data_IF_263887563946
#
_entry.id   IF_263887563946
#
_cell.length_a   1.000
_cell.length_b   1.000
_cell.length_c   1.000
_cell.angle_alpha   90.00
_cell.angle_beta   90.00
_cell.angle_gamma   90.00
#
_symmetry.space_group_name_H-M   'P 1'
#
loop_
_entity.id
_entity.type
_entity.pdbx_description
1 polymer ?
#
# COMPACT_ATOMS: atom_id res chain seq x y z
N UNK A 1 -56.33 9.14 -36.97
CA UNK A 1 -56.36 8.01 -36.98
C UNK A 1 -54.47 8.25 -37.66
N UNK A 2 -53.97 8.98 -39.01
CA UNK A 2 -52.74 9.00 -38.90
C UNK A 2 -51.76 9.47 -38.08
N UNK A 3 -52.14 10.33 -37.39
CA UNK A 3 -50.99 11.28 -36.23
C UNK A 3 -50.54 9.28 -34.86
N UNK A 4 -51.67 8.79 -34.58
CA UNK A 4 -51.61 8.05 -33.77
C UNK A 4 -50.89 6.68 -34.70
N UNK A 5 -50.91 6.69 -35.83
CA UNK A 5 -50.05 5.27 -36.33
C UNK A 5 -48.30 5.55 -36.54
N UNK A 6 -48.27 7.03 -36.29
CA UNK A 6 -46.76 7.61 -36.67
C UNK A 6 -46.19 7.30 -35.20
N UNK A 7 -46.96 8.09 -34.01
CA UNK A 7 -46.96 8.30 -32.81
C UNK A 7 -46.46 6.62 -32.22
N UNK A 8 -47.27 5.68 -32.75
CA UNK A 8 -46.77 4.14 -32.25
C UNK A 8 -45.46 3.32 -32.96
N UNK A 9 -45.08 3.70 -33.93
CA UNK A 9 -44.27 3.99 -34.75
C UNK A 9 -43.22 4.15 -34.43
N UNK A 10 -43.03 5.33 -34.39
CA UNK A 10 -42.23 6.01 -33.37
C UNK A 10 -41.82 5.35 -31.67
N UNK A 11 -42.32 4.94 -31.36
CA UNK A 11 -42.46 4.49 -29.99
C UNK A 11 -41.57 3.01 -29.93
N UNK A 12 -42.06 2.30 -31.14
CA UNK A 12 -41.81 1.36 -31.36
C UNK A 12 -40.17 0.97 -31.76
N UNK A 13 -39.70 2.05 -32.23
CA UNK A 13 -38.43 2.17 -32.84
C UNK A 13 -37.17 2.63 -32.03
N UNK A 14 -37.93 3.55 -30.82
CA UNK A 14 -37.58 3.50 -29.57
C UNK A 14 -37.21 2.49 -28.89
N UNK A 15 -38.10 1.45 -28.91
CA UNK A 15 -38.00 0.55 -27.57
C UNK A 15 -36.91 -0.31 -28.20
N UNK A 16 -37.03 -0.76 -29.75
CA UNK A 16 -35.84 -1.68 -30.20
C UNK A 16 -34.77 -1.38 -30.31
N UNK A 17 -34.38 0.39 -30.97
CA UNK A 17 -33.08 0.90 -30.06
C UNK A 17 -32.49 0.34 -28.85
N UNK A 18 -33.77 0.87 -27.62
CA UNK A 18 -33.36 0.78 -26.59
C UNK A 18 -32.80 -0.58 -26.30
N UNK A 19 -33.51 -1.81 -26.50
CA UNK A 19 -32.92 -3.40 -26.44
C UNK A 19 -31.87 -3.32 -27.34
N UNK A 20 -31.34 -3.18 -28.34
CA UNK A 20 -30.09 -2.84 -29.08
C UNK A 20 -28.72 -2.36 -28.38
N UNK A 21 -28.85 -1.62 -27.58
CA UNK A 21 -28.25 -0.66 -27.04
C UNK A 21 -27.84 -1.90 -25.37
N UNK A 22 -27.22 -3.08 -25.50
CA UNK A 22 -26.91 -3.58 -24.33
C UNK A 22 -26.01 -2.47 -23.60
N UNK A 23 -25.68 -2.66 -22.20
CA UNK A 23 -24.67 -1.78 -21.64
C UNK A 23 -24.05 -2.81 -21.21
N UNK A 24 -22.29 -2.13 -22.11
CA UNK A 24 -21.37 -3.20 -21.69
C UNK A 24 -20.65 -3.27 -20.71
N UNK A 25 -20.72 -4.20 -19.75
CA UNK A 25 -20.49 -4.35 -18.70
C UNK A 25 -19.02 -4.09 -18.98
N UNK A 26 -18.07 -2.83 -17.92
CA UNK A 26 -16.52 -2.84 -18.07
C UNK A 26 -16.20 -4.35 -17.29
N UNK A 27 -15.98 -5.37 -17.99
CA UNK A 27 -15.08 -6.27 -16.05
C UNK A 27 -14.26 -5.82 -15.96
N UNK A 28 -14.04 -5.40 -14.51
CA UNK A 28 -12.54 -4.92 -14.38
C UNK A 28 -11.58 -6.16 -14.66
N UNK A 29 -10.50 -5.19 -15.02
CA UNK A 29 -9.03 -6.06 -14.90
C UNK A 29 -8.73 -7.21 -13.34
N UNK A 30 -8.64 -8.70 -14.22
CA UNK A 30 -8.01 -9.69 -12.91
C UNK A 30 -7.25 -8.91 -11.92
N UNK A 31 -7.67 -9.30 -11.12
CA UNK A 31 -6.92 -8.49 -9.65
C UNK A 31 -5.87 -9.45 -9.82
N UNK A 32 -4.55 -8.88 -10.47
CA UNK A 32 -3.26 -9.93 -10.44
C UNK A 32 -2.96 -9.94 -8.99
N UNK A 33 -2.21 -10.94 -8.57
CA UNK A 33 -1.77 -11.44 -7.38
C UNK A 33 -0.83 -10.00 -6.89
N UNK A 34 -1.16 -9.57 -5.58
CA UNK A 34 -0.40 -8.70 -5.67
C UNK A 34 1.31 -8.89 -5.24
N UNK A 35 1.90 -8.12 -6.21
CA UNK A 35 3.42 -8.28 -6.74
C UNK A 35 4.14 -9.16 -5.13
N UNK A 36 4.78 -10.33 -5.49
CA UNK A 36 5.78 -10.71 -4.32
C UNK A 36 5.97 -10.10 -3.19
N UNK A 37 5.31 -10.59 -2.30
CA UNK A 37 5.99 -9.96 -0.44
C UNK A 37 7.24 -9.33 -0.92
N UNK A 38 7.52 -7.80 -0.69
CA UNK A 38 8.46 -7.13 -0.32
C UNK A 38 9.67 -7.48 0.81
N UNK A 39 10.69 -8.39 0.01
CA UNK A 39 11.67 -8.71 1.31
C UNK A 39 12.22 -7.59 1.72
N UNK A 40 12.76 -7.60 3.26
CA UNK A 40 13.24 -6.29 3.59
C UNK A 40 14.52 -5.89 3.30
N UNK A 41 15.33 -7.05 2.27
CA UNK A 41 16.68 -6.45 1.47
C UNK A 41 15.96 -5.63 0.44
N UNK A 42 14.72 -5.92 -0.05
CA UNK A 42 14.16 -4.96 -1.26
C UNK A 42 14.08 -3.92 -0.81
N UNK A 43 13.32 -3.93 0.12
CA UNK A 43 12.89 -2.40 0.35
C UNK A 43 14.29 -1.28 1.23
N UNK A 44 15.42 -1.96 1.27
CA UNK A 44 16.05 -1.23 1.76
C UNK A 44 16.80 -0.49 0.75
N UNK A 45 17.07 -1.57 -0.34
CA UNK A 45 17.87 -0.79 -1.93
C UNK A 45 17.07 -0.09 -2.57
N UNK A 46 15.53 -0.39 -2.29
CA UNK A 46 14.32 0.49 -2.79
C UNK A 46 15.05 1.88 -2.38
N UNK A 47 15.04 1.89 -0.58
CA UNK A 47 15.45 3.26 -0.19
C UNK A 47 16.23 4.37 -0.66
N UNK A 48 17.47 3.08 -0.84
CA UNK A 48 18.78 4.06 -0.84
C UNK A 48 18.67 4.06 -2.13
N UNK A 49 18.28 3.33 -3.19
CA UNK A 49 17.80 3.98 -4.73
C UNK A 49 17.17 5.10 -4.47
N UNK A 50 16.43 5.47 -4.10
CA UNK A 50 15.01 7.15 -4.05
C UNK A 50 16.19 7.86 -3.02
N UNK A 51 17.03 7.74 -2.18
CA UNK A 51 18.19 8.90 -1.80
C UNK A 51 19.00 9.22 -2.42
N UNK A 52 19.43 7.75 -3.58
CA UNK A 52 20.45 8.06 -4.75
C UNK A 52 20.10 9.46 -5.66
N UNK A 53 18.77 9.08 -6.33
CA UNK A 53 17.57 9.57 -7.25
C UNK A 53 17.94 11.60 -6.71
N UNK A 54 17.96 11.51 -5.40
CA UNK A 54 17.55 12.79 -4.67
C UNK A 54 18.96 13.44 -4.30
N UNK A 55 20.08 12.74 -4.45
CA UNK A 55 21.38 13.37 -4.24
C UNK A 55 21.93 13.52 -3.32
N UNK A 56 21.60 12.36 -2.44
CA UNK A 56 21.60 11.75 -0.52
C UNK A 56 22.13 10.50 -0.85
N UNK A 57 23.43 10.88 0.04
CA UNK A 57 24.25 9.48 -0.08
C UNK A 57 23.27 8.39 0.23
N UNK A 58 23.69 7.15 -0.17
CA UNK A 58 22.91 5.91 0.38
C UNK A 58 23.45 5.64 2.17
N UNK A 59 22.28 5.23 2.63
CA UNK A 59 22.04 4.32 4.43
C UNK A 59 23.36 3.56 4.50
N UNK A 60 24.13 3.51 4.85
CA UNK A 60 24.38 1.96 5.69
C UNK A 60 23.56 1.27 6.29
N UNK A 61 23.22 -0.05 5.95
CA UNK A 61 22.89 -1.10 6.48
C UNK A 61 23.11 -1.57 8.08
N UNK A 62 22.47 -1.74 9.28
CA UNK A 62 22.87 -2.39 10.52
C UNK A 62 22.31 -3.57 10.93
N UNK A 63 22.82 -4.61 11.20
CA UNK A 63 22.45 -5.71 11.87
C UNK A 63 21.14 -5.19 13.38
N UNK A 64 21.81 -4.38 13.93
CA UNK A 64 20.65 -4.14 14.96
C UNK A 64 19.62 -3.14 14.97
N UNK A 65 19.72 -2.39 13.86
CA UNK A 65 18.59 -1.49 13.26
C UNK A 65 17.39 -2.79 12.89
N UNK A 66 17.83 -3.63 11.99
CA UNK A 66 16.82 -4.41 11.47
C UNK A 66 16.48 -5.37 12.46
N UNK A 67 17.11 -5.51 13.67
CA UNK A 67 16.55 -6.72 14.96
C UNK A 67 15.56 -5.96 15.96
N UNK A 68 15.78 -4.61 15.83
CA UNK A 68 15.37 -3.34 16.41
C UNK A 68 13.88 -3.04 15.31
N UNK A 69 14.12 -2.81 14.38
CA UNK A 69 12.58 -2.86 13.11
C UNK A 69 11.70 -4.25 13.49
N UNK A 70 12.30 -5.34 13.31
CA UNK A 70 11.20 -6.62 13.23
C UNK A 70 10.78 -7.27 14.34
N UNK A 71 11.34 -6.52 15.33
CA UNK A 71 10.51 -7.12 17.54
C UNK A 71 9.73 -5.77 16.84
N UNK A 72 10.20 -4.59 17.02
CA UNK A 72 8.84 -2.91 17.31
C UNK A 72 7.84 -3.96 15.77
N UNK A 73 7.81 -4.34 14.59
CA UNK A 73 6.87 -4.65 14.15
C UNK A 73 6.34 -5.87 14.59
N UNK A 74 7.05 -6.84 15.46
CA UNK A 74 6.11 -7.58 15.97
C UNK A 74 5.43 -7.53 17.42
N UNK A 75 5.78 -6.42 18.05
CA UNK A 75 5.17 -5.70 18.66
C UNK A 75 3.79 -5.20 18.46
N UNK A 76 4.10 -4.45 17.64
CA UNK A 76 2.89 -3.37 17.13
C UNK A 76 1.66 -5.03 16.27
N UNK A 77 2.21 -5.60 15.56
CA UNK A 77 1.21 -6.76 15.10
C UNK A 77 0.50 -7.52 16.25
N UNK A 78 1.23 -7.99 17.43
CA UNK A 78 0.66 -9.05 18.47
C UNK A 78 -0.21 -7.81 19.36
N UNK A 79 -0.53 -6.47 19.30
CA UNK A 79 -1.17 -5.77 20.09
C UNK A 79 -2.22 -5.17 19.22
N UNK A 80 -2.07 -4.91 17.87
CA UNK A 80 -3.49 -4.62 16.86
C UNK A 80 -2.85 -3.05 16.82
N UNK A 81 -1.54 -2.63 17.15
CA UNK A 81 -1.51 -1.01 17.21
C UNK A 81 -0.99 -0.41 15.22
N UNK A 82 -1.96 0.72 15.39
CA UNK A 82 -1.63 1.12 14.40
C UNK A 82 -1.08 2.89 14.06
N UNK A 83 -0.47 2.54 15.16
CA UNK A 83 0.38 4.15 15.63
C UNK A 83 1.71 3.60 16.48
N UNK A 84 2.32 4.55 16.54
CA UNK A 84 4.59 4.20 17.02
C UNK A 84 3.99 4.12 18.27
N UNK A 85 4.97 3.10 18.69
CA UNK A 85 5.04 3.05 20.24
C UNK A 85 6.09 3.96 20.73
N UNK A 86 6.50 4.75 20.05
CA UNK A 86 7.63 6.00 20.13
C UNK A 86 8.87 5.57 21.39
N UNK A 87 9.59 6.23 21.48
CA UNK A 87 11.47 6.10 21.79
C UNK A 87 11.94 5.06 21.21
N UNK A 88 12.32 5.24 19.93
CA UNK A 88 12.86 4.60 18.93
C UNK A 88 14.61 4.61 19.73
N UNK A 89 14.94 6.08 20.27
CA UNK A 89 16.15 5.85 19.95
C UNK A 89 16.58 5.20 21.86
N UNK A 90 15.57 4.89 22.69
CA UNK A 90 15.90 4.04 23.73
C UNK A 90 15.76 2.65 23.24
N UNK A 91 14.88 2.45 22.07
CA UNK A 91 15.17 0.93 21.78
C UNK A 91 16.17 0.42 21.02
N UNK A 92 16.70 1.29 20.10
CA UNK A 92 18.33 1.79 19.54
C UNK A 92 19.36 1.15 20.73
N UNK A 93 19.20 2.15 21.59
CA UNK A 93 20.20 2.22 22.25
C UNK A 93 20.70 1.24 23.48
N UNK A 94 18.78 0.78 23.60
CA UNK A 94 18.83 -1.25 24.42
C UNK A 94 19.56 -1.96 23.77
N UNK A 95 19.13 -2.07 22.57
CA UNK A 95 19.84 -2.94 21.51
C UNK A 95 21.21 -2.66 21.71
N UNK A 96 22.04 -2.40 21.91
CA UNK A 96 23.26 -1.86 21.71
C UNK A 96 23.88 -1.32 20.74
N UNK A 97 22.76 -0.52 19.94
CA UNK A 97 23.26 0.70 18.92
C UNK A 97 24.06 1.40 19.49
N UNK A 98 25.17 2.26 18.79
CA UNK A 98 25.56 3.20 19.20
C UNK A 98 26.85 3.49 20.31
N UNK A 99 26.87 1.65 21.21
CA UNK A 99 28.07 1.73 21.91
C UNK A 99 27.69 2.34 23.21
N UNK A 100 26.74 2.72 23.76
CA UNK A 100 27.01 3.69 24.71
C UNK A 100 26.55 4.95 24.75
N UNK A 101 27.53 5.53 23.37
CA UNK A 101 26.77 6.96 23.08
C UNK A 101 25.39 7.33 22.59
N UNK A 102 25.36 9.01 23.01
CA UNK A 102 23.71 9.45 22.44
C UNK A 102 23.34 8.88 21.22
N UNK A 103 22.38 8.29 21.39
CA UNK A 103 21.47 7.14 19.66
C UNK A 103 20.88 8.90 19.71
N UNK A 104 20.34 8.99 17.93
CA UNK A 104 19.06 9.50 17.20
C UNK A 104 18.45 8.68 16.33
N UNK A 105 17.41 8.88 16.26
CA UNK A 105 16.78 7.75 15.34
C UNK A 105 15.25 8.21 14.97
N UNK A 106 14.92 7.95 14.02
CA UNK A 106 13.09 7.84 13.15
C UNK A 106 12.74 6.88 12.87
N UNK A 107 11.44 6.43 12.77
CA UNK A 107 10.87 5.13 12.61
C UNK A 107 9.86 5.63 11.61
N UNK A 108 9.58 5.15 9.84
CA UNK A 108 9.27 5.36 9.39
C UNK A 108 8.14 3.34 9.56
N UNK A 109 6.63 3.40 9.05
CA UNK A 109 6.03 2.03 9.74
C UNK A 109 4.94 2.00 8.36
N UNK A 110 4.33 0.86 7.95
CA UNK A 110 3.30 0.44 7.23
C UNK A 110 2.94 -0.13 7.98
N UNK A 111 1.07 -0.05 7.18
CA UNK A 111 0.62 -1.78 7.52
C UNK A 111 -0.35 -1.82 6.36
N UNK A 112 -0.86 -3.17 6.12
CA UNK A 112 -2.28 -3.42 5.33
C UNK A 112 -3.32 -2.89 5.91
N UNK A 113 -4.13 -2.77 5.02
CA UNK A 113 -5.14 -2.06 5.38
C UNK A 113 -6.77 -3.17 5.48
N UNK A 114 -6.18 -4.65 4.47
CA UNK A 114 -6.48 -5.58 4.18
C UNK A 114 -6.53 -6.40 5.96
N UNK A 115 -7.47 -5.97 6.82
CA UNK A 115 -7.71 -6.64 7.65
C UNK A 115 -8.12 -8.00 7.80
N UNK A 116 -7.52 -8.98 8.77
CA UNK A 116 -7.60 -10.31 9.23
C UNK A 116 -6.21 -10.72 8.47
N UNK A 117 -5.19 -11.35 9.57
CA UNK A 117 -4.25 -11.88 9.21
C UNK A 117 -4.71 -13.73 9.20
#
# INVERSE_FOLDING_TARGET
MRIQCFLNRFVLIVFVFGALCQPRVVQADEILPAPNRTSAYELIIAMNTLRVSYGLPALVEDPIINAVAQSTAATMAANSMSWHIGDVRGRLAAAGYGSGGTVWGTENFAMSSNGMG
#
